data_IF_215952099025
#
_entry.id   IF_215952099025
#
_cell.length_a   1.000
_cell.length_b   1.000
_cell.length_c   1.000
_cell.angle_alpha   90.00
_cell.angle_beta   90.00
_cell.angle_gamma   90.00
#
_symmetry.space_group_name_H-M   'P 1'
#
loop_
_entity.id
_entity.type
_entity.pdbx_description
1 polymer ?
#
# COMPACT_ATOMS: atom_id res chain seq x y z
N UNK A 1 20.68 15.83 -16.17
CA UNK A 1 19.94 15.46 -14.80
C UNK A 1 20.19 15.85 -13.64
N UNK A 2 21.77 16.70 -13.04
CA UNK A 2 21.54 17.53 -11.99
C UNK A 2 20.36 18.37 -11.04
N UNK A 3 20.30 19.20 -12.83
CA UNK A 3 18.97 20.62 -12.21
C UNK A 3 17.60 19.52 -11.68
N UNK A 4 17.49 18.72 -12.47
CA UNK A 4 16.48 18.33 -12.16
C UNK A 4 16.06 17.64 -11.03
N UNK A 5 17.27 17.06 -10.93
CA UNK A 5 17.58 16.12 -8.99
C UNK A 5 17.30 17.65 -8.22
N UNK A 6 18.01 18.47 -8.24
CA UNK A 6 18.31 19.56 -7.33
C UNK A 6 16.25 20.48 -7.35
N UNK A 7 15.29 20.85 -8.44
CA UNK A 7 14.38 21.19 -8.33
C UNK A 7 13.48 20.23 -7.85
N UNK A 8 13.50 18.84 -8.38
CA UNK A 8 12.24 17.76 -7.40
C UNK A 8 12.79 17.95 -5.93
N UNK A 9 13.91 17.87 -5.72
CA UNK A 9 14.15 17.78 -4.32
C UNK A 9 13.26 19.55 -3.33
N UNK A 10 14.11 20.53 -4.29
CA UNK A 10 13.28 21.73 -4.10
C UNK A 10 11.94 21.82 -3.47
N UNK A 11 10.88 20.93 -4.60
CA UNK A 11 9.72 21.36 -4.80
C UNK A 11 9.33 20.19 -3.58
N UNK A 12 9.47 19.33 -3.60
CA UNK A 12 8.82 18.00 -2.18
C UNK A 12 9.58 18.60 -1.08
N UNK A 13 10.33 18.37 -0.99
CA UNK A 13 10.99 18.65 0.76
C UNK A 13 11.78 20.17 1.00
N UNK A 14 12.79 20.15 0.26
CA UNK A 14 13.88 21.16 0.52
C UNK A 14 15.33 20.61 0.82
N UNK A 15 14.55 19.38 1.24
CA UNK A 15 16.17 18.48 2.06
C UNK A 15 17.31 18.36 0.56
N UNK A 16 18.49 18.47 1.17
CA UNK A 16 19.76 18.38 0.32
C UNK A 16 20.00 16.86 0.52
N UNK A 17 19.49 15.83 2.00
CA UNK A 17 19.45 14.48 1.83
C UNK A 17 18.98 13.68 0.75
N UNK A 18 17.68 14.03 0.52
CA UNK A 18 16.72 13.71 -0.53
C UNK A 18 17.32 13.88 -2.12
N UNK A 19 17.83 15.17 -2.05
CA UNK A 19 18.69 15.19 -3.54
C UNK A 19 19.72 14.01 -3.71
N UNK A 20 20.71 13.91 -2.59
CA UNK A 20 21.91 13.22 -2.77
C UNK A 20 21.12 11.10 -2.65
N UNK A 21 20.32 11.09 -2.35
CA UNK A 21 19.32 9.74 -2.00
C UNK A 21 18.90 9.34 -3.69
N UNK A 22 18.59 10.57 -4.23
CA UNK A 22 18.05 10.12 -5.34
C UNK A 22 19.14 10.77 -6.58
N UNK A 23 20.44 11.37 -6.41
CA UNK A 23 21.53 10.82 -7.16
C UNK A 23 22.26 9.45 -7.28
N UNK A 24 22.63 9.21 -5.86
CA UNK A 24 22.97 7.75 -5.81
C UNK A 24 22.26 6.66 -6.73
N UNK A 25 20.77 7.36 -6.10
CA UNK A 25 19.68 5.55 -7.08
C UNK A 25 20.12 5.67 -8.80
N UNK A 26 20.16 7.28 -9.15
CA UNK A 26 20.19 7.69 -10.46
C UNK A 26 21.78 7.35 -10.72
N UNK A 27 22.46 7.45 -10.57
CA UNK A 27 23.77 7.15 -10.54
C UNK A 27 24.02 6.03 -10.81
N UNK A 28 23.79 4.90 -10.01
CA UNK A 28 23.88 3.23 -10.20
C UNK A 28 22.95 2.59 -11.43
N UNK A 29 21.76 3.40 -11.41
CA UNK A 29 21.07 2.90 -12.47
C UNK A 29 21.68 3.34 -14.22
N UNK A 30 22.16 4.37 -14.01
CA UNK A 30 22.62 4.70 -15.17
C UNK A 30 24.38 4.04 -15.53
N UNK A 31 24.87 3.70 -14.27
CA UNK A 31 25.96 2.41 -14.43
C UNK A 31 25.50 1.15 -14.95
N UNK A 32 24.38 0.67 -14.83
CA UNK A 32 23.39 -0.58 -15.07
C UNK A 32 23.21 -0.49 -16.50
N UNK A 33 23.22 0.45 -17.20
CA UNK A 33 22.04 1.14 -18.21
C UNK A 33 23.13 1.14 -19.43
N UNK A 34 23.37 2.72 -19.73
CA UNK A 34 24.19 3.27 -20.39
C UNK A 34 25.42 4.12 -20.61
N UNK A 35 25.45 4.00 -18.87
CA UNK A 35 27.02 5.17 -18.19
C UNK A 35 26.38 6.08 -18.54
N UNK A 36 25.37 6.74 -18.88
CA UNK A 36 25.15 8.18 -18.42
C UNK A 36 24.24 8.34 -17.58
N UNK A 37 24.37 9.67 -16.89
CA UNK A 37 22.87 10.43 -15.99
C UNK A 37 22.69 11.19 -17.30
N UNK A 38 21.45 10.47 -17.58
CA UNK A 38 20.27 11.78 -18.10
C UNK A 38 19.35 11.73 -17.73
N UNK A 39 18.10 12.52 -18.16
CA UNK A 39 17.08 12.44 -17.24
C UNK A 39 16.27 11.41 -16.96
N UNK A 40 16.30 10.65 -18.19
CA UNK A 40 15.60 9.34 -18.19
C UNK A 40 15.91 8.60 -16.70
N UNK A 41 17.41 8.36 -16.16
CA UNK A 41 17.68 7.85 -15.20
C UNK A 41 17.30 8.28 -13.54
N UNK A 42 17.12 9.60 -14.18
CA UNK A 42 16.76 10.39 -12.84
C UNK A 42 15.27 10.11 -12.44
N UNK A 43 14.37 10.29 -13.68
CA UNK A 43 12.71 9.90 -13.56
C UNK A 43 12.58 8.51 -13.20
N UNK A 44 13.46 7.54 -13.87
CA UNK A 44 13.01 5.97 -13.29
C UNK A 44 13.17 5.88 -11.87
N UNK A 45 14.62 6.05 -11.51
CA UNK A 45 14.99 5.83 -10.09
C UNK A 45 14.28 6.60 -9.10
N UNK A 46 13.71 8.13 -9.56
CA UNK A 46 12.70 8.34 -8.36
C UNK A 46 11.57 7.75 -8.08
N UNK A 47 10.82 6.83 -9.28
CA UNK A 47 9.36 6.06 -9.16
C UNK A 47 10.44 4.96 -8.52
N UNK A 48 11.34 4.65 -8.64
CA UNK A 48 12.15 3.22 -8.03
C UNK A 48 12.18 3.35 -6.62
N UNK A 49 12.75 5.13 -6.09
CA UNK A 49 12.72 5.20 -4.62
C UNK A 49 11.77 4.97 -4.02
N UNK A 50 10.43 5.87 -4.62
CA UNK A 50 9.30 5.98 -3.87
C UNK A 50 8.56 4.52 -4.12
N UNK A 51 8.50 3.83 -4.73
CA UNK A 51 8.46 2.59 -4.29
C UNK A 51 8.41 1.72 -3.19
N UNK A 52 10.15 1.51 -3.18
CA UNK A 52 11.16 0.92 -2.23
C UNK A 52 10.71 1.60 -0.94
N UNK A 53 10.20 2.68 -1.00
CA UNK A 53 10.13 3.48 0.35
C UNK A 53 8.88 2.98 0.92
N UNK A 54 7.67 2.51 -0.01
CA UNK A 54 6.45 2.16 0.54
C UNK A 54 6.13 0.83 0.69
N UNK A 55 7.53 -0.07 0.32
CA UNK A 55 7.75 -1.35 0.70
C UNK A 55 8.41 -1.73 1.96
N UNK A 56 9.18 -0.52 2.05
CA UNK A 56 9.78 -0.92 3.52
C UNK A 56 9.18 -0.15 4.62
N UNK A 57 7.99 0.68 4.10
CA UNK A 57 7.33 0.90 5.09
C UNK A 57 5.75 -0.65 5.56
N UNK A 58 5.41 -0.89 4.18
CA UNK A 58 4.65 -2.16 4.50
C UNK A 58 5.16 -3.55 5.12
N UNK A 59 7.10 -3.15 5.05
CA UNK A 59 7.22 -4.57 5.87
C UNK A 59 7.86 -3.92 7.09
N UNK A 60 7.67 -3.03 7.78
CA UNK A 60 7.96 -2.27 9.03
C UNK A 60 6.44 -2.41 9.86
N UNK A 61 5.45 -2.58 8.98
CA UNK A 61 3.76 -2.74 9.52
C UNK A 61 3.89 -3.91 10.71
N UNK A 62 3.33 -3.88 11.76
CA UNK A 62 2.99 -4.60 12.55
C UNK A 62 2.04 -5.64 11.90
N UNK A 63 2.14 -6.78 12.83
CA UNK A 63 1.25 -7.79 12.09
C UNK A 63 -0.03 -7.75 11.63
N UNK A 64 -0.68 -6.92 12.84
CA UNK A 64 -2.18 -6.92 12.61
C UNK A 64 -2.35 -5.42 12.06
N UNK A 65 -1.81 -4.56 11.38
CA UNK A 65 -1.49 -3.92 10.37
C UNK A 65 -1.89 -3.86 9.04
N UNK A 66 -1.10 -5.17 9.29
CA UNK A 66 -0.40 -5.83 7.93
C UNK A 66 -1.47 -6.73 7.37
N UNK A 67 -2.31 -7.06 8.08
CA UNK A 67 -3.68 -8.37 8.27
C UNK A 67 -4.75 -7.31 7.57
N UNK A 68 -4.85 -5.85 8.42
CA UNK A 68 -6.14 -4.71 7.85
C UNK A 68 -5.15 -4.30 6.24
N UNK A 69 -4.35 -4.24 6.20
CA UNK A 69 -3.59 -3.49 4.74
C UNK A 69 -4.21 -4.63 3.76
N UNK A 70 -4.02 -6.06 3.80
CA UNK A 70 -4.04 -7.43 3.04
C UNK A 70 -6.04 -7.31 2.80
N UNK A 71 -6.83 -7.12 4.11
CA UNK A 71 -7.93 -7.69 4.06
C UNK A 71 -8.69 -6.37 3.19
N UNK A 72 -7.86 -5.14 2.97
CA UNK A 72 -8.28 -3.83 2.20
C UNK A 72 -8.12 -4.20 0.72
N UNK A 73 -6.69 -4.76 0.15
CA UNK A 73 -7.29 -5.23 -1.19
C UNK A 73 -7.43 -5.84 -1.65
N UNK A 74 -7.93 -7.12 -0.57
CA UNK A 74 -8.67 -8.41 -0.87
C UNK A 74 -9.71 -8.15 -0.90
N UNK A 75 -10.57 -6.76 -0.55
CA UNK A 75 -11.68 -6.76 -0.69
C UNK A 75 -11.80 -6.43 -2.06
N UNK A 76 -11.16 -5.32 -2.34
CA UNK A 76 -10.75 -4.40 -3.74
C UNK A 76 -10.67 -5.42 -5.07
N UNK A 77 -9.69 -6.27 -4.74
CA UNK A 77 -9.52 -7.20 -6.04
C UNK A 77 -10.40 -7.50 -5.96
N UNK A 78 -12.26 -8.07 -5.84
CA UNK A 78 -13.27 -8.85 -6.15
C UNK A 78 -14.07 -7.89 -7.38
N UNK A 79 -13.26 -6.86 -8.06
CA UNK A 79 -13.68 -6.11 -9.00
C UNK A 79 -14.73 -5.02 -8.97
N UNK A 80 -14.54 -4.43 -7.47
CA UNK A 80 -14.73 -2.84 -7.19
C UNK A 80 -13.91 -2.39 -6.62
N UNK A 81 -14.37 -0.88 -7.42
CA UNK A 81 -13.26 0.38 -7.27
C UNK A 81 -12.87 0.73 -5.57
N UNK A 82 -14.34 0.48 -4.63
CA UNK A 82 -14.21 0.79 -3.24
C UNK A 82 -14.89 -0.34 -2.72
N UNK A 83 -14.09 0.05 -1.69
CA UNK A 83 -14.93 -1.32 -0.35
C UNK A 83 -15.57 -0.39 1.07
N UNK A 84 -16.56 -0.87 1.89
CA UNK A 84 -16.63 -0.38 3.15
C UNK A 84 -16.04 -0.84 4.37
N UNK A 85 -15.73 -0.62 5.63
CA UNK A 85 -15.26 -1.10 6.64
C UNK A 85 -15.57 -2.20 7.09
N UNK A 86 -16.96 -2.53 7.06
CA UNK A 86 -17.53 -3.62 7.01
C UNK A 86 -17.13 -4.90 6.51
N UNK A 87 -16.71 -4.30 5.29
CA UNK A 87 -16.49 -5.62 4.52
C UNK A 87 -15.00 -5.78 4.50
N UNK A 88 -14.18 -4.59 4.70
CA UNK A 88 -12.97 -5.17 5.29
C UNK A 88 -12.50 -5.91 6.41
N UNK A 89 -13.54 -5.70 7.55
CA UNK A 89 -13.43 -6.03 8.88
C UNK A 89 -13.99 -7.52 8.49
N UNK A 90 -14.86 -8.10 7.62
CA UNK A 90 -14.99 -9.54 7.19
C UNK A 90 -14.15 -9.93 7.19
N UNK A 91 -13.44 -9.97 6.24
CA UNK A 91 -12.17 -10.60 5.58
C UNK A 91 -10.90 -10.35 6.72
N UNK A 92 -10.86 -8.87 7.15
CA UNK A 92 -10.13 -9.14 8.40
C UNK A 92 -9.94 -10.14 9.28
N UNK A 93 -11.11 -10.42 9.54
CA UNK A 93 -11.72 -11.16 10.91
C UNK A 93 -11.45 -12.61 10.73
N UNK A 94 -11.11 -13.12 9.44
CA UNK A 94 -10.93 -14.33 8.94
C UNK A 94 -10.14 -14.74 8.67
N UNK A 95 -9.03 -13.65 8.00
CA UNK A 95 -7.33 -13.74 7.91
C UNK A 95 -7.04 -14.23 9.33
N UNK A 96 -7.71 -13.42 10.19
CA UNK A 96 -7.23 -13.48 12.06
C UNK A 96 -7.43 -14.73 12.03
N UNK A 97 -8.47 -15.73 11.66
CA UNK A 97 -8.90 -17.00 11.92
C UNK A 97 -8.23 -18.02 11.39
N UNK A 98 -7.65 -17.45 10.37
CA UNK A 98 -6.77 -18.77 9.48
C UNK A 98 -4.90 -18.60 10.30
N UNK A 99 -5.14 -17.22 10.80
CA UNK A 99 -3.37 -17.22 11.29
C UNK A 99 -3.60 -17.39 12.70
N UNK A 100 -4.57 -17.98 13.07
CA UNK A 100 -5.21 -18.34 14.63
C UNK A 100 -4.61 -16.97 15.61
N UNK A 101 -4.98 -15.95 15.54
CA UNK A 101 -4.55 -14.65 16.27
C UNK A 101 -5.85 -14.05 16.57
N UNK A 102 -6.42 -13.97 17.32
CA UNK A 102 -7.70 -13.63 17.98
C UNK A 102 -7.49 -11.93 17.30
N UNK A 103 -9.06 -12.10 16.52
CA UNK A 103 -9.33 -10.45 15.87
C UNK A 103 -9.24 -9.73 16.87
N UNK A 104 -9.02 -7.97 16.54
CA UNK A 104 -9.57 -6.77 17.33
C UNK A 104 -10.78 -6.62 16.78
N UNK A 105 -11.27 -5.94 17.53
CA UNK A 105 -12.76 -5.29 17.27
C UNK A 105 -13.16 -4.35 16.11
N UNK A 106 -14.09 -4.18 15.89
CA UNK A 106 -14.51 -3.77 14.51
C UNK A 106 -14.02 -2.11 14.31
N UNK A 107 -14.07 -1.30 16.05
CA UNK A 107 -13.31 0.28 16.26
C UNK A 107 -12.24 -0.26 15.96
N UNK A 108 -11.11 -1.09 16.08
CA UNK A 108 -9.87 -0.96 16.40
C UNK A 108 -9.10 -1.27 14.81
N UNK A 109 -10.06 -1.98 14.18
CA UNK A 109 -9.78 -2.09 12.42
C UNK A 109 -10.35 -0.44 11.58
N UNK A 110 -11.51 -0.41 12.39
CA UNK A 110 -11.85 1.50 11.78
C UNK A 110 -9.90 2.23 12.01
N UNK A 111 -9.65 2.34 13.42
CA UNK A 111 -8.60 2.87 13.69
C UNK A 111 -7.24 2.44 13.10
N UNK A 112 -7.15 1.04 12.65
CA UNK A 112 -5.78 0.81 11.20
C UNK A 112 -6.30 1.23 9.94
N UNK A 113 -7.48 1.22 9.99
CA UNK A 113 -7.66 1.61 8.19
C UNK A 113 -7.27 3.43 8.31
N UNK A 114 -7.21 3.91 9.20
CA UNK A 114 -7.19 5.43 9.58
C UNK A 114 -5.75 5.44 9.56
N UNK A 115 -4.95 5.04 10.74
CA UNK A 115 -3.46 4.39 10.36
C UNK A 115 -2.97 4.51 9.12
N UNK A 116 -3.84 3.54 8.37
CA UNK A 116 -2.95 2.86 6.88
C UNK A 116 -3.20 4.26 5.75
N UNK A 117 -4.29 4.74 5.76
CA UNK A 117 -4.89 6.08 5.20
C UNK A 117 -3.81 7.83 5.48
N UNK A 118 -3.18 7.49 7.02
CA UNK A 118 -2.57 8.03 7.10
C UNK A 118 -1.22 8.44 6.37
N UNK A 119 -1.29 6.87 6.42
CA UNK A 119 0.74 6.80 5.64
C UNK A 119 0.54 6.57 4.27
N UNK A 120 -0.84 6.65 3.27
CA UNK A 120 -0.98 6.30 1.73
C UNK A 120 -1.01 5.36 1.67
N UNK A 121 -1.08 4.58 1.73
CA UNK A 121 -1.23 2.77 1.80
C UNK A 121 -2.62 2.59 1.27
N UNK A 122 -3.72 3.54 1.58
CA UNK A 122 -5.02 3.15 1.07
C UNK A 122 -5.72 5.01 0.89
N UNK A 123 -6.69 4.57 0.69
CA UNK A 123 -7.38 6.17 0.61
C UNK A 123 -8.85 5.82 0.98
N UNK A 124 -8.78 6.46 2.44
CA UNK A 124 -10.18 6.23 3.26
C UNK A 124 -11.08 7.46 3.83
N UNK A 125 -11.74 8.19 2.68
CA UNK A 125 -12.12 9.23 3.56
C UNK A 125 -13.89 8.56 4.36
N UNK A 126 -13.89 9.38 5.12
CA UNK A 126 -15.25 9.03 5.70
C UNK A 126 -16.71 9.88 4.72
N UNK A 127 -17.14 8.86 4.19
CA UNK A 127 -18.68 9.58 3.89
C UNK A 127 -20.07 9.63 4.67
N UNK A 128 -20.74 10.74 4.76
CA UNK A 128 -21.89 10.64 5.77
C UNK A 128 -22.81 9.61 4.17
N UNK A 129 -23.87 8.48 4.71
CA UNK A 129 -24.97 8.53 4.12
C UNK A 129 -26.35 8.56 4.98
N UNK A 130 -26.36 10.09 5.35
CA UNK A 130 -27.25 10.49 6.09
C UNK A 130 -27.74 9.43 7.14
N UNK A 131 -28.85 9.32 7.68
CA UNK A 131 -29.87 8.09 8.14
C UNK A 131 -29.09 6.63 8.19
N UNK A 132 -28.40 6.69 7.32
CA UNK A 132 -27.52 5.30 6.99
C UNK A 132 -26.08 5.08 7.90
N UNK A 133 -25.98 6.14 9.17
CA UNK A 133 -24.48 6.64 9.15
C UNK A 133 -23.10 6.81 8.81
N UNK A 134 -22.55 7.02 9.31
CA UNK A 134 -21.17 6.89 8.40
C UNK A 134 -19.98 6.05 8.18
N UNK A 135 -19.46 6.03 7.30
CA UNK A 135 -18.55 5.09 6.47
C UNK A 135 -17.49 5.36 5.77
N UNK A 136 -16.48 4.63 6.19
CA UNK A 136 -15.15 4.85 5.63
C UNK A 136 -15.71 4.32 3.63
N UNK A 137 -15.28 5.00 2.53
CA UNK A 137 -14.78 4.20 1.06
C UNK A 137 -13.44 4.40 1.04
N UNK A 138 -13.04 2.79 1.31
CA UNK A 138 -11.98 2.23 1.27
C UNK A 138 -11.32 2.25 -0.11
N UNK A 139 -10.50 3.09 -0.78
CA UNK A 139 -9.90 2.59 -2.73
C UNK A 139 -8.55 2.81 -2.29
N UNK A 140 -7.91 1.98 -3.39
CA UNK A 140 -6.72 1.61 -3.60
C UNK A 140 -5.39 3.13 -4.03
N UNK A 141 -4.54 2.91 -3.32
CA UNK A 141 -3.83 3.96 -3.57
C UNK A 141 -2.53 3.14 -3.89
N UNK A 142 -2.00 1.93 -3.61
CA UNK A 142 -0.61 1.83 -3.96
C UNK A 142 -0.57 1.09 -5.28
N UNK A 143 0.55 0.93 -6.25
CA UNK A 143 1.09 0.56 -7.43
C UNK A 143 0.37 -0.87 -7.59
N UNK A 144 0.24 -1.73 -8.92
CA UNK A 144 -0.52 -2.89 -9.15
C UNK A 144 1.06 -4.08 -8.52
N UNK A 145 2.16 -3.73 -8.82
CA UNK A 145 3.17 -4.50 -8.42
C UNK A 145 3.41 -4.52 -7.07
N UNK A 146 3.03 -3.35 -6.44
CA UNK A 146 3.19 -3.76 -5.19
C UNK A 146 2.34 -4.69 -4.21
N UNK A 147 1.04 -4.11 -4.91
CA UNK A 147 -0.22 -4.60 -4.13
C UNK A 147 0.08 -6.50 -4.67
N UNK A 148 0.89 -6.69 -5.75
CA UNK A 148 0.71 -8.03 -6.21
C UNK A 148 1.81 -8.97 -4.98
N UNK A 149 2.88 -8.16 -5.08
CA UNK A 149 3.59 -8.68 -3.99
C UNK A 149 3.17 -8.54 -2.18
N UNK A 150 2.60 -7.87 -1.98
CA UNK A 150 1.74 -7.80 -0.67
C UNK A 150 1.04 -9.35 -0.48
N UNK A 151 0.25 -9.57 -1.68
CA UNK A 151 -1.38 -10.84 -1.74
C UNK A 151 -0.26 -11.81 -1.77
N UNK A 152 0.72 -11.70 -2.55
CA UNK A 152 1.36 -13.21 -2.94
C UNK A 152 2.71 -13.16 -2.61
N UNK A 153 3.60 -11.94 -1.98
CA UNK A 153 5.06 -12.31 -1.38
C UNK A 153 5.02 -12.90 0.15
N UNK A 154 4.42 -12.30 0.76
CA UNK A 154 4.29 -12.66 2.23
C UNK A 154 3.39 -13.77 2.48
N UNK A 155 2.37 -14.42 1.61
CA UNK A 155 1.30 -14.83 2.38
C UNK A 155 0.07 -16.23 1.03
N UNK A 156 1.65 -16.92 1.01
CA UNK A 156 2.00 -18.26 0.05
C UNK A 156 0.73 -19.41 0.82
N UNK A 157 -0.03 -19.14 1.95
CA UNK A 157 -0.90 -20.17 2.34
C UNK A 157 -2.23 -19.40 2.41
N UNK A 158 -2.70 -18.39 2.61
CA UNK A 158 -3.88 -17.92 3.13
C UNK A 158 -4.97 -17.58 1.60
N UNK A 159 -4.35 -16.89 0.50
CA UNK A 159 -4.70 -16.35 -1.08
C UNK A 159 -5.00 -17.48 -1.91
N UNK A 160 -4.61 -19.15 -1.51
CA UNK A 160 -4.87 -20.25 -2.03
C UNK A 160 -6.11 -20.76 -1.81
N UNK A 161 -6.26 -21.00 -0.34
CA UNK A 161 -7.56 -21.29 -0.16
C UNK A 161 -8.74 -20.44 -0.44
N UNK A 162 -8.59 -19.14 -0.41
CA UNK A 162 -9.49 -18.39 -0.72
C UNK A 162 -10.14 -18.17 -2.07
N UNK A 163 -9.66 -18.73 -2.74
CA UNK A 163 -9.76 -18.90 -4.14
C UNK A 163 -10.77 -20.59 -4.54
N UNK A 164 -10.18 -21.26 -3.88
CA UNK A 164 -11.35 -22.64 -3.65
C UNK A 164 -12.16 -22.82 -2.95
N UNK A 165 -12.72 -21.25 -2.02
CA UNK A 165 -13.87 -21.62 -0.97
C UNK A 165 -15.05 -20.66 -1.18
N UNK A 166 -15.48 -21.18 -2.36
CA UNK A 166 -16.32 -20.03 -2.74
C UNK A 166 -17.36 -19.66 -1.33
N UNK A 167 -18.01 -18.77 -1.24
CA UNK A 167 -18.81 -17.56 -0.61
C UNK A 167 -20.02 -18.49 -0.21
N UNK A 168 -20.48 -18.85 0.99
CA UNK A 168 -21.96 -18.86 1.07
C UNK A 168 -22.96 -18.02 0.93
N UNK A 169 -22.45 -16.98 0.24
CA UNK A 169 -23.55 -16.01 -0.07
C UNK A 169 -23.49 -15.10 -0.84
N UNK A 170 -23.39 -16.04 -2.11
CA UNK A 170 -23.49 -15.65 -3.79
C UNK A 170 -24.63 -15.98 -3.71
#
# INVERSE_FOLDING_TARGET
ALRRIAARASRETGDARKAVELLVKAAKLAEDTTGRLTQKEVEVASRTLEVDKTEELIRSLATRQKLSLIACYTSLAKGRSKTSTGQVYAIYSQLCQTQQIKPLTQRRVSDMISFLDLYGLINAPVVSRGRYGQTREIAASLPKGVVDRLLHGDGKKASREWRKSGSPYD
#
